data_IF_432778969413
#
_entry.id   IF_432778969413
#
_cell.length_a   1.000
_cell.length_b   1.000
_cell.length_c   1.000
_cell.angle_alpha   90.00
_cell.angle_beta   90.00
_cell.angle_gamma   90.00
#
_symmetry.space_group_name_H-M   'P 1'
#
loop_
_entity.id
_entity.type
_entity.pdbx_description
1 polymer ?
#
# COMPACT_ATOMS: atom_id res chain seq x y z
N UNK A 1 1.75 19.24 23.12
CA UNK A 1 0.65 19.39 21.20
C UNK A 1 1.86 19.29 20.41
N UNK A 2 2.68 18.00 19.61
CA UNK A 2 3.60 18.48 18.93
C UNK A 2 3.20 18.54 17.39
N UNK A 3 3.96 19.83 17.66
CA UNK A 3 3.99 20.85 15.80
C UNK A 3 4.82 20.21 15.49
N UNK A 4 4.49 18.91 14.69
CA UNK A 4 5.07 18.38 13.76
C UNK A 4 5.63 18.96 12.46
N UNK A 5 6.25 20.45 12.30
CA UNK A 5 7.24 20.81 11.47
C UNK A 5 7.38 19.72 10.46
N UNK A 6 7.05 20.40 9.12
CA UNK A 6 7.95 19.65 7.83
C UNK A 6 8.89 19.31 7.68
N UNK A 7 9.47 18.50 8.26
CA UNK A 7 10.85 17.92 7.92
C UNK A 7 10.89 17.11 6.69
N UNK A 8 12.18 16.43 6.39
CA UNK A 8 12.57 16.37 5.07
C UNK A 8 11.77 15.20 4.41
N UNK A 9 10.90 14.38 5.42
CA UNK A 9 10.88 12.61 5.16
C UNK A 9 9.40 13.20 4.46
N UNK A 10 8.50 13.98 4.21
CA UNK A 10 7.49 14.63 3.79
C UNK A 10 7.71 14.75 2.03
N UNK A 11 9.09 14.69 1.57
CA UNK A 11 9.42 15.46 0.25
C UNK A 11 9.96 13.37 -0.19
N UNK A 12 9.96 12.54 0.57
CA UNK A 12 10.67 11.31 0.27
C UNK A 12 9.45 10.23 0.06
N UNK A 13 8.14 10.67 0.65
CA UNK A 13 7.08 9.87 0.65
C UNK A 13 5.96 9.93 -0.91
N UNK A 14 6.48 11.25 -1.54
CA UNK A 14 6.10 11.67 -2.89
C UNK A 14 5.99 10.67 -4.05
N UNK A 15 7.29 10.18 -3.81
CA UNK A 15 7.76 8.44 -5.11
C UNK A 15 7.06 7.50 -4.67
N UNK A 16 6.79 7.12 -3.93
CA UNK A 16 6.70 5.25 -3.26
C UNK A 16 5.26 5.17 -3.43
N UNK A 17 4.21 5.44 -4.34
CA UNK A 17 3.17 5.15 -4.85
C UNK A 17 3.21 4.10 -6.34
N UNK A 18 2.61 2.97 -6.05
CA UNK A 18 2.26 2.09 -7.17
C UNK A 18 1.28 2.45 -8.20
N UNK A 19 0.23 2.71 -7.35
CA UNK A 19 -1.05 2.62 -8.61
C UNK A 19 -2.14 4.05 -7.67
N UNK A 20 -2.50 4.49 -7.97
CA UNK A 20 -3.77 5.32 -7.92
C UNK A 20 -5.00 5.17 -8.70
N UNK A 21 -6.15 5.05 -7.82
CA UNK A 21 -7.32 4.55 -8.30
C UNK A 21 -8.16 5.82 -8.96
N UNK A 22 -9.42 5.84 -8.86
CA UNK A 22 -10.19 7.45 -9.31
C UNK A 22 -10.42 8.09 -7.94
N UNK A 23 -10.73 7.21 -7.34
CA UNK A 23 -10.92 7.94 -6.18
C UNK A 23 -9.70 8.11 -5.08
N UNK A 24 -8.78 8.26 -5.44
CA UNK A 24 -7.64 8.75 -5.24
C UNK A 24 -6.72 7.62 -4.10
N UNK A 25 -7.35 6.51 -4.16
CA UNK A 25 -6.65 5.48 -3.28
C UNK A 25 -5.32 5.31 -3.90
N UNK A 26 -4.74 4.42 -3.25
CA UNK A 26 -3.05 4.05 -3.31
C UNK A 26 -3.06 2.65 -3.03
N UNK A 27 -2.08 2.66 -3.67
CA UNK A 27 -0.93 1.32 -3.46
C UNK A 27 0.32 1.78 -3.34
N UNK A 28 0.70 1.65 -1.71
CA UNK A 28 2.05 1.67 -1.40
C UNK A 28 2.66 0.93 -0.74
N UNK A 29 3.80 0.82 -0.17
CA UNK A 29 4.69 0.26 0.48
C UNK A 29 5.45 -1.26 -0.24
N UNK A 30 5.51 -1.46 -1.22
CA UNK A 30 6.92 -2.64 -2.22
C UNK A 30 7.78 -1.88 -1.62
N UNK A 31 8.57 -1.14 -1.12
CA UNK A 31 9.95 -0.58 -0.59
C UNK A 31 10.11 -1.03 0.73
N UNK A 32 8.88 -2.04 1.29
CA UNK A 32 9.45 -2.52 3.09
C UNK A 32 8.85 -1.01 4.15
N UNK A 33 9.02 -0.48 3.68
CA UNK A 33 8.28 1.03 4.92
C UNK A 33 7.06 1.19 5.38
N UNK A 34 6.17 0.52 4.65
CA UNK A 34 4.39 0.47 4.49
C UNK A 34 4.07 1.23 5.96
N UNK A 35 3.89 0.32 6.86
CA UNK A 35 3.60 0.58 8.25
C UNK A 35 3.88 2.56 8.65
N UNK A 36 5.45 2.77 8.42
CA UNK A 36 5.65 4.12 8.83
C UNK A 36 5.01 4.95 7.91
N UNK A 37 5.30 4.94 6.50
CA UNK A 37 4.98 5.64 5.43
C UNK A 37 3.40 6.11 6.24
N UNK A 38 2.47 4.91 6.32
CA UNK A 38 1.25 4.98 6.57
C UNK A 38 0.73 5.80 7.91
N UNK A 39 1.99 5.72 9.33
CA UNK A 39 1.24 7.03 10.72
C UNK A 39 2.22 8.48 9.74
N UNK A 40 3.08 8.58 9.63
CA UNK A 40 3.94 9.91 8.85
C UNK A 40 2.14 10.52 8.58
N UNK A 41 2.22 10.24 7.10
CA UNK A 41 0.74 10.47 6.35
C UNK A 41 -0.64 10.97 7.22
N UNK A 42 -0.91 9.66 7.72
CA UNK A 42 -2.24 9.69 8.45
C UNK A 42 -1.93 11.12 9.71
N UNK A 43 -1.20 11.60 9.93
CA UNK A 43 -0.12 12.70 11.06
C UNK A 43 -0.45 14.02 9.74
N UNK A 44 -0.20 13.60 8.94
CA UNK A 44 -0.37 14.83 7.88
C UNK A 44 -1.86 15.57 7.55
N UNK A 45 -1.55 17.02 7.93
CA UNK A 45 -3.00 17.84 7.42
C UNK A 45 -2.85 18.08 6.27
N UNK A 46 -2.36 17.49 5.38
CA UNK A 46 -2.27 17.43 4.06
C UNK A 46 -1.62 16.25 3.58
N UNK A 47 -2.01 15.58 2.44
CA UNK A 47 -1.06 14.27 1.84
C UNK A 47 -1.28 14.13 0.70
N UNK A 48 -0.12 15.07 -0.07
CA UNK A 48 -0.14 15.25 -1.56
C UNK A 48 0.40 14.15 -2.72
N UNK A 49 0.15 13.58 -2.97
CA UNK A 49 0.78 12.38 -4.14
C UNK A 49 1.60 13.23 -5.11
N UNK A 50 2.58 12.39 -5.84
CA UNK A 50 2.65 12.69 -6.93
C UNK A 50 3.11 11.59 -7.89
N UNK A 51 2.77 11.67 -9.00
CA UNK A 51 2.87 10.09 -9.86
C UNK A 51 2.82 10.61 -11.55
N UNK A 52 3.58 9.08 -12.16
CA UNK A 52 3.36 9.68 -13.47
C UNK A 52 2.02 9.03 -14.01
N UNK A 53 1.88 9.06 -15.00
CA UNK A 53 0.02 8.60 -15.52
C UNK A 53 0.16 7.00 -15.73
N UNK A 54 1.07 6.56 -15.82
CA UNK A 54 1.28 5.28 -15.57
C UNK A 54 1.07 4.56 -14.02
N UNK A 55 0.78 5.56 -13.20
CA UNK A 55 0.74 4.52 -11.94
C UNK A 55 -1.17 4.98 -12.13
N UNK A 56 -2.03 5.52 -12.87
CA UNK A 56 -3.31 5.28 -12.85
C UNK A 56 -3.90 4.22 -13.20
N UNK A 57 -4.81 3.44 -12.03
CA UNK A 57 -5.81 2.32 -12.64
C UNK A 57 -6.78 2.50 -12.39
N UNK A 58 -7.67 1.25 -12.87
CA UNK A 58 -9.69 1.68 -12.71
C UNK A 58 -9.82 1.22 -11.33
N UNK A 59 -8.83 0.81 -10.99
CA UNK A 59 -9.04 -0.31 -10.02
C UNK A 59 -8.06 -0.97 -8.79
N UNK A 60 -7.44 -0.71 -7.54
CA UNK A 60 -6.01 -1.46 -6.86
C UNK A 60 -6.54 -2.75 -6.92
N UNK A 61 -4.64 -3.50 -6.82
CA UNK A 61 -4.78 -4.82 -7.33
C UNK A 61 -4.60 -5.12 -8.84
N UNK A 62 -4.92 -4.09 -9.83
CA UNK A 62 -5.65 -4.51 -11.18
C UNK A 62 -4.04 -4.38 -11.95
N UNK A 63 -2.98 -3.94 -11.32
CA UNK A 63 -1.58 -3.74 -12.34
C UNK A 63 -0.67 -4.90 -11.98
N UNK A 64 -1.50 -6.22 -11.35
CA UNK A 64 -0.50 -7.31 -11.82
C UNK A 64 0.55 -7.03 -10.43
N UNK A 65 1.08 -5.96 -9.84
CA UNK A 65 2.20 -5.73 -9.16
C UNK A 65 1.40 -5.99 -7.39
N UNK A 66 2.82 -5.90 -6.59
CA UNK A 66 2.60 -6.70 -4.93
C UNK A 66 1.73 -5.50 -4.57
N UNK A 67 0.81 -5.97 -3.64
CA UNK A 67 0.07 -5.48 -2.98
C UNK A 67 0.76 -6.01 -1.28
N UNK A 68 0.75 -5.26 -0.58
CA UNK A 68 2.07 -5.94 0.35
C UNK A 68 0.89 -5.28 1.75
N UNK A 69 1.44 -6.75 2.74
CA UNK A 69 0.67 -6.83 4.30
C UNK A 69 1.77 -7.27 5.29
N UNK A 70 1.87 -6.36 5.99
CA UNK A 70 3.07 -6.59 7.03
C UNK A 70 2.16 -7.56 7.76
N UNK A 71 3.04 -8.50 8.48
CA UNK A 71 2.29 -9.58 9.63
C UNK A 71 3.84 -9.88 10.40
N UNK A 72 3.19 -10.12 11.90
CA UNK A 72 4.30 -10.53 12.54
C UNK A 72 4.56 -11.87 12.24
N UNK A 73 5.71 -11.96 12.74
CA UNK A 73 6.56 -13.52 12.07
C UNK A 73 6.22 -14.34 12.81
N UNK A 74 5.86 -14.52 13.51
CA UNK A 74 4.56 -15.79 14.77
C UNK A 74 3.45 -16.44 13.51
N UNK A 75 3.39 -17.33 13.17
CA UNK A 75 2.55 -17.92 12.60
C UNK A 75 2.04 -17.46 11.04
N UNK A 76 2.81 -16.74 11.02
CA UNK A 76 3.16 -15.39 9.30
C UNK A 76 2.66 -16.13 8.30
N UNK A 77 2.54 -17.91 8.11
CA UNK A 77 1.88 -18.85 6.84
C UNK A 77 0.24 -18.58 7.13
N UNK A 78 -0.22 -18.76 8.58
CA UNK A 78 -1.38 -19.28 8.75
C UNK A 78 -2.00 -17.58 8.05
N UNK A 79 -1.54 -16.54 8.34
CA UNK A 79 -2.07 -15.37 7.94
C UNK A 79 -1.42 -15.43 5.74
N UNK A 80 -0.78 -15.53 5.32
CA UNK A 80 -0.62 -15.98 4.14
C UNK A 80 -1.91 -16.74 3.80
N UNK A 81 -2.43 -17.33 4.08
CA UNK A 81 -3.54 -18.45 3.53
C UNK A 81 -4.69 -17.78 4.01
N UNK A 82 -4.98 -17.05 4.77
CA UNK A 82 -6.35 -16.22 4.89
C UNK A 82 -6.23 -15.06 4.42
N UNK A 83 -4.82 -14.43 4.33
CA UNK A 83 -5.09 -13.43 2.59
C UNK A 83 -5.32 -13.89 1.76
N UNK A 84 -4.70 -15.16 1.41
CA UNK A 84 -5.19 -15.16 -0.17
C UNK A 84 -6.61 -15.90 -0.28
N UNK A 85 -6.98 -16.60 0.79
CA UNK A 85 -8.20 -16.91 0.61
C UNK A 85 -9.14 -16.17 0.94
N UNK A 86 -9.19 -14.64 1.51
CA UNK A 86 -9.93 -13.41 1.58
C UNK A 86 -10.46 -12.65 0.36
N UNK A 87 -9.15 -13.13 -1.20
CA UNK A 87 -9.08 -12.54 -1.93
C UNK A 87 -9.38 -13.63 -2.93
N UNK A 88 -9.74 -14.98 -3.41
CA UNK A 88 -10.17 -16.11 -3.84
C UNK A 88 -10.71 -15.43 -5.15
N UNK A 89 -11.82 -14.59 -5.22
CA UNK A 89 -12.60 -14.38 -6.30
C UNK A 89 -11.95 -13.25 -7.17
N UNK A 90 -10.84 -12.67 -6.38
CA UNK A 90 -9.92 -11.88 -7.22
C UNK A 90 -8.48 -12.67 -8.17
N UNK A 91 -8.87 -13.88 -8.12
CA UNK A 91 -7.68 -14.70 -8.03
C UNK A 91 -6.11 -14.36 -7.27
N UNK A 92 -6.01 -14.06 -6.19
CA UNK A 92 -5.33 -13.45 -5.50
C UNK A 92 -4.08 -14.72 -5.04
N UNK A 93 -2.75 -14.33 -5.37
CA UNK A 93 -1.62 -15.29 -5.13
C UNK A 93 -0.83 -14.97 -3.79
N UNK A 94 -0.53 -14.95 -2.93
CA UNK A 94 -0.24 -14.36 -1.61
C UNK A 94 1.01 -14.72 -1.56
N UNK A 95 2.07 -14.77 -1.58
CA UNK A 95 3.70 -14.67 -1.04
C UNK A 95 4.42 -14.35 -0.13
N UNK A 96 5.32 -15.04 0.69
CA UNK A 96 6.22 -14.53 1.62
C UNK A 96 7.24 -13.57 0.82
N UNK A 97 7.60 -12.32 1.13
CA UNK A 97 8.20 -11.31 0.52
C UNK A 97 9.78 -12.29 0.93
N UNK A 98 10.84 -12.28 0.49
CA UNK A 98 11.74 -12.35 0.15
C UNK A 98 13.53 -11.12 -0.13
N UNK A 99 14.31 -11.05 0.25
CA UNK A 99 15.33 -10.70 0.40
C UNK A 99 15.94 -11.56 -0.77
N UNK A 100 16.94 -10.71 -1.72
CA UNK A 100 18.13 -11.34 -2.68
C UNK A 100 18.65 -12.86 -1.94
N UNK A 101 19.05 -12.71 -1.43
CA UNK A 101 19.30 -14.11 -0.50
C UNK A 101 18.48 -15.04 -0.23
N UNK A 102 17.17 -15.07 -0.41
CA UNK A 102 16.18 -16.03 -0.40
C UNK A 102 15.53 -16.01 0.79
N UNK A 103 15.61 -15.38 1.97
CA UNK A 103 15.25 -15.18 3.61
C UNK A 103 14.36 -14.33 2.99
N UNK A 104 13.03 -14.19 4.10
CA UNK A 104 12.24 -13.61 4.90
C UNK A 104 12.72 -12.17 4.81
N UNK A 105 12.28 -11.48 4.13
CA UNK A 105 12.17 -9.92 3.86
C UNK A 105 11.83 -9.42 5.43
N UNK A 106 13.01 -8.79 6.08
CA UNK A 106 11.86 -7.86 7.55
C UNK A 106 12.30 -6.55 7.72
N UNK A 107 10.82 -6.49 7.82
CA UNK A 107 10.70 -4.66 7.66
C UNK A 107 11.39 -3.91 8.68
N UNK A 108 11.50 -2.69 8.87
CA UNK A 108 12.10 -1.94 9.57
C UNK A 108 11.55 -1.95 11.60
N UNK A 109 10.51 -2.58 11.46
CA UNK A 109 9.72 -2.88 12.42
C UNK A 109 9.72 -4.35 13.07
N UNK A 110 10.58 -4.61 12.18
CA UNK A 110 11.11 -6.68 12.87
C UNK A 110 10.25 -7.44 12.49
N UNK A 111 9.18 -7.06 11.81
CA UNK A 111 7.95 -8.05 10.81
C UNK A 111 7.84 -8.61 9.71
N UNK A 112 7.29 -9.63 8.96
CA UNK A 112 7.50 -9.98 7.55
C UNK A 112 6.56 -9.30 6.52
N UNK A 113 6.72 -9.12 5.49
CA UNK A 113 5.51 -8.78 4.47
C UNK A 113 5.11 -10.04 3.62
N UNK A 114 3.52 -10.25 3.64
CA UNK A 114 3.32 -10.98 2.26
C UNK A 114 2.49 -10.05 1.30
N UNK A 115 3.13 -10.26 -0.05
CA UNK A 115 2.79 -9.70 -0.81
C UNK A 115 1.50 -10.44 -1.24
N UNK A 116 0.69 -9.52 -1.64
CA UNK A 116 -0.50 -9.85 -2.34
C UNK A 116 -0.31 -9.86 -3.54
N UNK A 117 -0.87 -10.69 -5.00
CA UNK A 117 -1.15 -10.25 -5.85
C UNK A 117 -1.75 -11.11 -6.97
N UNK A 118 -3.06 -9.72 -7.26
CA UNK A 118 -4.18 -9.82 -8.20
C UNK A 118 -4.26 -10.22 -9.60
N UNK A 119 -5.32 -10.90 -10.02
CA UNK A 119 -5.72 -11.34 -11.15
C UNK A 119 -6.47 -10.27 -11.66
N UNK A 120 -7.71 -9.86 -11.22
CA UNK A 120 -8.25 -8.92 -11.52
C UNK A 120 -8.31 -8.07 -10.09
N UNK A 121 -8.34 -6.41 -10.67
CA UNK A 121 -9.30 -5.78 -9.40
C UNK A 121 -9.67 -6.05 -7.76
N UNK A 122 -9.08 -4.76 -6.84
CA UNK A 122 -10.25 -5.35 -5.70
C UNK A 122 -11.28 -5.20 -5.93
N UNK A 123 -12.49 -5.33 -5.54
CA UNK A 123 -13.98 -5.24 -5.73
C UNK A 123 -14.52 -3.99 -5.02
N UNK A 124 -13.84 -3.81 -3.79
CA UNK A 124 -14.15 -3.06 -2.60
C UNK A 124 -12.67 -3.00 -1.62
N UNK A 125 -11.85 -2.05 -2.19
CA UNK A 125 -11.12 -1.63 -1.36
C UNK A 125 -11.08 -1.04 0.00
N UNK A 126 -12.15 -0.98 0.29
CA UNK A 126 -12.41 0.22 1.84
C UNK A 126 -12.80 -1.35 2.40
N UNK A 127 -13.43 -2.03 2.13
CA UNK A 127 -14.10 -3.40 3.01
C UNK A 127 -12.89 -4.41 3.07
N UNK A 128 -12.11 -4.00 1.89
CA UNK A 128 -10.93 -5.10 1.96
C UNK A 128 -9.50 -4.89 2.92
N UNK A 129 -9.60 -3.12 3.31
CA UNK A 129 -8.53 -2.75 4.25
C UNK A 129 -8.88 -3.09 5.65
N UNK A 130 -10.31 -2.83 6.21
CA UNK A 130 -10.96 -2.65 7.14
C UNK A 130 -10.69 -5.09 7.23
N UNK A 131 -10.99 -5.83 6.46
CA UNK A 131 -11.26 -7.01 6.63
C UNK A 131 -9.98 -7.33 6.85
N UNK A 132 -8.68 -7.07 6.84
CA UNK A 132 -7.22 -7.28 6.57
C UNK A 132 -6.57 -7.20 7.40
N UNK A 133 -7.32 -6.10 7.82
CA UNK A 133 -6.42 -5.05 9.23
C UNK A 133 -7.24 -5.93 10.50
N UNK A 134 -8.12 -6.83 10.15
CA UNK A 134 -9.21 -7.17 11.33
C UNK A 134 -8.64 -8.55 11.59
N UNK A 135 -7.62 -9.56 10.75
CA UNK A 135 -7.09 -10.77 10.95
C UNK A 135 -5.87 -10.52 12.28
N UNK A 136 -6.09 -11.55 12.94
CA UNK A 136 -5.02 -11.59 14.10
C UNK A 136 -3.41 -11.70 13.87
N UNK A 137 -2.50 -10.32 14.49
CA UNK A 137 -1.04 -10.75 13.58
C UNK A 137 -0.58 -9.98 12.64
N UNK A 138 -1.79 -9.64 11.44
CA UNK A 138 -1.64 -8.33 10.77
C UNK A 138 -1.75 -7.31 11.36
N UNK A 139 -0.41 -6.48 11.08
CA UNK A 139 0.43 -5.22 11.62
C UNK A 139 -0.39 -4.28 10.79
N UNK A 140 -0.50 -3.91 9.57
CA UNK A 140 -0.96 -3.13 8.60
C UNK A 140 -0.61 -3.63 7.13
N UNK A 141 -1.42 -2.51 6.34
CA UNK A 141 -1.59 -3.44 5.17
C UNK A 141 -1.37 -1.87 3.87
N UNK A 142 -0.63 -2.19 2.22
CA UNK A 142 -0.62 -1.19 2.04
C UNK A 142 -1.85 -0.70 1.18
N UNK A 143 -2.71 -0.57 1.08
CA UNK A 143 -3.88 0.05 1.39
C UNK A 143 -4.09 1.48 1.97
N UNK A 144 -3.86 2.61 0.88
CA UNK A 144 -3.87 3.66 1.83
C UNK A 144 -5.18 4.66 1.31
N UNK A 145 -5.99 4.39 1.70
CA UNK A 145 -7.84 4.44 1.35
C UNK A 145 -7.95 5.92 2.34
N UNK A 146 -8.74 6.51 1.24
CA UNK A 146 -8.97 7.66 1.55
C UNK A 146 -8.33 8.89 2.92
N UNK A 147 -7.15 8.50 2.29
CA UNK A 147 -5.60 10.19 2.95
C UNK A 147 -5.39 10.77 1.81
N UNK A 148 -4.77 10.88 0.95
CA UNK A 148 -4.44 11.64 -0.24
C UNK A 148 -5.56 12.75 -0.50
N UNK A 149 -4.83 13.67 -0.26
CA UNK A 149 -5.77 14.80 -0.21
C UNK A 149 -5.93 15.68 -1.90
N UNK A 150 -4.56 15.69 -2.59
CA UNK A 150 -4.38 15.89 -3.48
C UNK A 150 -3.25 15.01 -4.24
N UNK A 151 -3.54 14.35 -5.84
CA UNK A 151 -2.71 13.50 -6.36
C UNK A 151 -2.11 14.69 -7.95
N UNK A 152 -0.79 15.26 -7.83
CA UNK A 152 -0.19 15.51 -9.27
C UNK A 152 0.35 14.76 -9.80
N UNK A 153 -0.19 14.62 -11.42
CA UNK A 153 -0.60 13.58 -12.59
C UNK A 153 0.25 14.14 -13.35
N UNK A 154 2.09 13.68 -13.60
CA UNK A 154 2.69 13.85 -14.52
C UNK A 154 2.40 13.10 -15.77
N UNK A 155 2.14 13.74 -17.01
CA UNK A 155 1.60 13.03 -18.07
C UNK A 155 2.35 13.14 -19.58
N UNK A 156 2.33 12.42 -20.53
CA UNK A 156 2.53 13.19 -21.98
C UNK A 156 2.07 14.78 -22.40
N UNK A 157 1.08 14.54 -21.78
CA UNK A 157 0.14 16.11 -22.20
C UNK A 157 0.66 17.46 -21.39
N UNK A 158 1.83 16.90 -20.09
CA UNK A 158 1.95 18.15 -18.99
C UNK A 158 1.41 17.06 -17.91
N UNK A 159 1.30 18.79 -16.98
CA UNK A 159 0.34 18.19 -15.54
C UNK A 159 -0.54 18.65 -14.95
N UNK A 160 -1.20 17.63 -14.51
CA UNK A 160 -3.11 18.00 -13.86
C UNK A 160 -2.77 17.79 -12.07
N UNK A 161 -3.41 18.26 -12.02
CA UNK A 161 -3.99 17.88 -10.26
C UNK A 161 -5.29 17.61 -10.48
N UNK A 162 -5.34 16.52 -9.54
CA UNK A 162 -6.96 15.59 -8.78
C UNK A 162 -7.08 16.30 -7.34
N UNK A 163 -7.98 16.99 -6.67
CA UNK A 163 -8.03 17.26 -5.66
C UNK A 163 -9.74 16.51 -4.89
N UNK A 164 -9.74 15.81 -3.71
CA UNK A 164 -10.77 15.25 -3.00
C UNK A 164 -11.69 16.64 -2.95
#
# INVERSE_FOLDING_TARGET
MATYRVTAQKFQDLRKVHTVDPDLNLVKGRGGALLREKMVEAASGKFVVVVDETKLVTGLGGSGLAMPVEVVQFCWKHNQVRLQDLFNEEGCEAKLRLNEDGKPYVTDNSNYIVDLYFKTPIKDALGAGKEIAALEGVVEHGLFLNMATSVIIAGSDGVSVKTK
#
